data_IF_521930766680
#
_entry.id   IF_521930766680
#
_cell.length_a   1.000
_cell.length_b   1.000
_cell.length_c   1.000
_cell.angle_alpha   90.00
_cell.angle_beta   90.00
_cell.angle_gamma   90.00
#
_symmetry.space_group_name_H-M   'P 1'
#
loop_
_entity.id
_entity.type
_entity.pdbx_description
1 polymer ?
#
# COMPACT_ATOMS: atom_id res chain seq x y z
N UNK A 1 17.72 -14.50 0.35
CA UNK A 1 17.43 -12.66 0.44
C UNK A 1 16.12 -12.41 0.41
N UNK A 2 15.46 -11.85 1.52
CA UNK A 2 14.26 -11.53 1.87
C UNK A 2 14.09 -10.11 0.57
N UNK A 3 13.15 -10.10 -0.06
CA UNK A 3 13.15 -9.03 -0.93
C UNK A 3 11.37 -8.77 -0.65
N UNK A 4 11.75 -7.27 -0.67
CA UNK A 4 10.19 -6.41 -0.12
C UNK A 4 9.83 -5.91 -0.85
N UNK A 5 9.01 -6.16 -2.34
CA UNK A 5 8.20 -5.31 -3.43
C UNK A 5 7.70 -3.92 -2.65
N UNK A 6 8.54 -3.08 -3.73
CA UNK A 6 7.86 -1.95 -4.13
C UNK A 6 6.29 -1.61 -5.11
N UNK A 7 5.85 -0.69 -4.27
CA UNK A 7 4.71 -0.28 -5.43
C UNK A 7 4.36 1.54 -5.36
N UNK A 8 4.97 2.25 -6.29
CA UNK A 8 5.05 3.27 -6.86
C UNK A 8 3.53 3.67 -7.16
N UNK A 9 2.96 4.70 -6.05
CA UNK A 9 1.71 5.17 -7.16
C UNK A 9 1.63 6.75 -7.24
N UNK A 10 2.58 7.22 -6.83
CA UNK A 10 2.96 8.60 -7.06
C UNK A 10 2.87 8.79 -8.49
N UNK A 11 1.61 10.11 -8.78
CA UNK A 11 1.48 10.42 -10.26
C UNK A 11 0.67 9.13 -10.82
N UNK A 12 0.05 8.24 -10.10
CA UNK A 12 -1.19 7.41 -10.46
C UNK A 12 -2.36 8.17 -10.69
N UNK A 13 -3.31 8.21 -11.55
CA UNK A 13 -4.86 8.53 -10.97
C UNK A 13 -5.68 7.87 -10.57
N UNK A 14 -6.70 8.43 -9.88
CA UNK A 14 -7.26 7.89 -9.42
C UNK A 14 -8.82 7.42 -10.02
N UNK A 15 -9.36 6.16 -9.89
CA UNK A 15 -9.01 5.18 -9.03
C UNK A 15 -8.32 4.00 -9.38
N UNK A 16 -7.38 4.44 -10.33
CA UNK A 16 -6.27 3.28 -10.77
C UNK A 16 -5.10 3.34 -9.83
N UNK A 17 -5.00 3.95 -9.36
CA UNK A 17 -4.02 3.88 -7.85
C UNK A 17 -4.64 2.90 -6.74
N UNK A 18 -5.79 2.47 -6.64
CA UNK A 18 -6.49 1.86 -5.56
C UNK A 18 -6.24 0.24 -6.37
N UNK A 19 -6.88 0.14 -8.01
CA UNK A 19 -6.65 -1.12 -9.04
C UNK A 19 -5.42 -1.49 -8.56
N UNK A 20 -4.12 -0.92 -8.57
CA UNK A 20 -2.75 -1.49 -8.59
C UNK A 20 -2.57 -1.48 -7.39
N UNK A 21 -3.31 -1.11 -6.22
CA UNK A 21 -2.47 -1.63 -4.94
C UNK A 21 -3.28 -2.85 -4.44
N UNK A 22 -4.96 -3.31 -5.08
CA UNK A 22 -5.52 -4.29 -4.88
C UNK A 22 -4.90 -5.71 -5.55
N UNK A 23 -4.23 -5.49 -6.94
CA UNK A 23 -3.63 -5.96 -7.25
C UNK A 23 -2.58 -6.64 -6.93
N UNK A 24 -1.61 -5.77 -6.69
CA UNK A 24 -0.26 -5.99 -5.93
C UNK A 24 -0.33 -6.80 -4.63
N UNK A 25 -1.83 -6.83 -3.86
CA UNK A 25 -1.39 -7.21 -2.52
C UNK A 25 -2.23 -8.78 -2.39
N UNK A 26 -3.07 -8.69 -3.95
CA UNK A 26 -3.99 -10.15 -4.04
C UNK A 26 -2.63 -11.12 -4.33
N UNK A 27 -1.54 -10.34 -5.11
CA UNK A 27 -0.36 -11.29 -5.60
C UNK A 27 0.83 -11.82 -4.61
N UNK A 28 0.23 -11.19 -2.98
CA UNK A 28 1.49 -11.89 -2.24
C UNK A 28 1.25 -12.71 -1.41
N UNK A 29 1.90 -13.72 -0.53
CA UNK A 29 2.07 -14.88 0.14
C UNK A 29 1.46 -14.04 1.01
N UNK A 30 0.80 -15.55 2.50
CA UNK A 30 0.82 -14.71 3.60
C UNK A 30 2.18 -14.08 4.74
N UNK A 31 1.96 -13.33 4.93
CA UNK A 31 2.56 -13.11 6.18
C UNK A 31 4.29 -11.73 4.87
N UNK A 32 3.87 -12.08 3.87
CA UNK A 32 4.59 -10.78 3.01
C UNK A 32 4.41 -9.49 3.24
N UNK A 33 5.37 -8.88 3.03
CA UNK A 33 5.20 -7.20 3.19
C UNK A 33 5.17 -6.73 1.46
N UNK A 34 4.41 -5.64 1.30
CA UNK A 34 4.26 -4.35 0.32
C UNK A 34 4.68 -2.89 0.57
N UNK A 35 5.54 -2.46 0.34
CA UNK A 35 5.89 -0.88 0.80
C UNK A 35 4.95 0.13 -0.47
N UNK A 36 4.59 0.86 -0.48
CA UNK A 36 3.27 2.17 -1.49
C UNK A 36 3.85 2.83 -1.11
N UNK A 37 4.01 3.56 -2.04
CA UNK A 37 4.53 5.08 -2.09
C UNK A 37 3.25 5.68 -2.86
N UNK A 38 2.45 7.21 -2.29
CA UNK A 38 1.68 7.95 -2.80
C UNK A 38 1.84 9.52 -2.10
N UNK A 39 1.48 10.42 -3.17
CA UNK A 39 1.53 11.71 -2.49
C UNK A 39 0.10 12.06 -2.28
N UNK A 40 -0.93 11.12 -2.03
CA UNK A 40 -2.15 11.50 -2.20
C UNK A 40 -2.99 11.33 -0.45
N UNK A 41 -3.46 12.17 -0.13
CA UNK A 41 -3.65 11.49 1.18
C UNK A 41 -5.03 10.82 1.01
N UNK A 42 -5.88 10.59 0.12
CA UNK A 42 -7.22 10.50 -0.25
C UNK A 42 -7.04 9.10 -0.33
N UNK A 43 -5.75 8.61 -1.05
CA UNK A 43 -5.15 7.44 -1.04
C UNK A 43 -4.67 6.52 0.05
N UNK A 44 -4.20 7.36 0.82
CA UNK A 44 -3.65 6.70 1.84
C UNK A 44 -4.80 6.58 2.92
N UNK A 45 -5.83 7.23 3.26
CA UNK A 45 -7.04 7.12 3.91
C UNK A 45 -8.18 5.96 3.12
N UNK A 46 -7.84 5.65 1.62
CA UNK A 46 -8.43 4.76 1.47
C UNK A 46 -7.59 3.33 1.37
N UNK A 47 -6.62 3.00 1.32
CA UNK A 47 -5.68 1.70 1.60
C UNK A 47 -6.11 1.66 2.70
N UNK A 48 -5.90 2.40 4.26
CA UNK A 48 -6.63 2.40 5.53
C UNK A 48 -7.42 1.76 5.41
N UNK A 49 -8.52 2.19 4.79
CA UNK A 49 -9.97 1.36 4.79
C UNK A 49 -9.57 0.40 4.40
N UNK A 50 -9.35 0.06 3.22
CA UNK A 50 -9.23 -1.64 2.27
C UNK A 50 -8.28 -2.20 3.52
N UNK A 51 -7.41 -2.01 3.87
CA UNK A 51 -6.75 -3.09 5.51
C UNK A 51 -7.42 -3.27 5.98
N UNK A 52 -8.30 -2.22 6.98
CA UNK A 52 -8.89 -2.48 7.91
C UNK A 52 -9.93 -3.22 7.67
N UNK A 53 -10.45 -3.40 6.69
CA UNK A 53 -11.72 -4.67 6.05
C UNK A 53 -11.34 -6.03 5.48
N UNK A 54 -10.09 -6.28 5.91
CA UNK A 54 -9.26 -7.46 5.30
C UNK A 54 -8.51 -7.63 6.88
N UNK A 55 -7.67 -9.01 5.92
CA UNK A 55 -7.07 -9.72 7.12
C UNK A 55 -5.30 -8.90 6.80
N UNK A 56 -5.30 -8.58 5.91
CA UNK A 56 -3.96 -7.47 5.86
C UNK A 56 -3.81 -6.47 7.46
N UNK A 57 -2.46 -6.13 7.21
CA UNK A 57 -1.50 -5.33 8.50
C UNK A 57 -1.59 -4.22 8.05
N UNK A 58 -1.93 -3.20 8.49
CA UNK A 58 -0.64 -1.97 8.21
C UNK A 58 0.18 -1.60 9.13
N UNK A 59 1.47 -2.31 9.00
CA UNK A 59 2.54 -2.58 9.89
C UNK A 59 3.66 -0.80 10.10
N UNK A 60 3.12 -0.11 9.54
CA UNK A 60 3.74 1.12 9.39
C UNK A 60 3.31 2.42 8.18
N UNK A 61 3.28 3.56 8.69
CA UNK A 61 3.12 5.00 7.90
C UNK A 61 4.03 5.38 8.45
N UNK A 62 4.26 6.40 7.03
CA UNK A 62 5.29 7.59 7.34
C UNK A 62 5.10 8.35 6.23
N UNK A 63 5.42 9.59 6.77
CA UNK A 63 5.69 11.02 5.74
C UNK A 63 6.70 11.38 5.67
N UNK A 64 7.75 11.43 3.87
CA UNK A 64 8.81 11.93 3.94
C UNK A 64 8.97 13.09 2.80
N UNK A 65 8.96 14.14 3.33
CA UNK A 65 8.40 15.59 2.33
C UNK A 65 6.82 15.57 2.06
N UNK A 66 6.56 15.08 0.98
CA UNK A 66 5.35 14.90 0.30
C UNK A 66 4.95 13.69 0.32
N UNK A 67 5.94 13.06 0.34
CA UNK A 67 5.36 11.16 0.04
C UNK A 67 5.04 10.49 0.86
N UNK A 68 3.76 9.83 1.16
CA UNK A 68 3.81 8.66 2.35
C UNK A 68 4.03 7.43 1.67
N UNK A 69 4.45 6.99 2.78
CA UNK A 69 5.46 5.61 2.46
C UNK A 69 4.34 4.71 3.45
N UNK A 70 3.35 3.50 3.28
CA UNK A 70 2.99 2.62 3.42
C UNK A 70 3.33 0.82 3.61
N UNK A 71 3.62 0.58 4.66
CA UNK A 71 3.91 -1.06 4.91
C UNK A 71 3.32 -1.74 5.11
N UNK A 72 2.63 -2.88 4.46
CA UNK A 72 1.51 -3.36 4.67
C UNK A 72 1.73 -5.38 4.10
N UNK A 73 1.39 -5.97 5.44
CA UNK A 73 1.74 -7.16 5.68
C UNK A 73 0.51 -8.18 4.91
N UNK A 74 0.75 -8.71 4.40
CA UNK A 74 -0.76 -10.01 4.40
C UNK A 74 -1.11 -10.71 4.99
N UNK A 75 -2.51 -10.77 5.31
CA UNK A 75 -3.08 -11.61 6.19
C UNK A 75 -2.90 -12.80 6.24
#
# INVERSE_FOLDING_TARGET
>A
MTFIPKLNLVGVAWPVCLLKFKSAVSGLCACEVLDVLTQDPDVVASINMIVNRSKDILINQQKEGQVYRLSIRKG
#
